data_IF_407236730239
#
_entry.id   IF_407236730239
#
_cell.length_a   1.000
_cell.length_b   1.000
_cell.length_c   1.000
_cell.angle_alpha   90.00
_cell.angle_beta   90.00
_cell.angle_gamma   90.00
#
_symmetry.space_group_name_H-M   'P 1'
#
loop_
_entity.id
_entity.type
_entity.pdbx_description
1 polymer ?
#
# COMPACT_ATOMS: atom_id res chain seq x y z
N UNK A 1 -6.07 9.61 1.14
CA UNK A 1 -5.84 8.33 1.02
C UNK A 1 -4.90 8.00 2.32
N UNK A 2 -5.41 6.95 3.40
CA UNK A 2 -4.57 6.95 3.97
C UNK A 2 -3.53 5.76 3.78
N UNK A 3 -1.98 5.58 4.40
CA UNK A 3 -1.30 5.00 4.12
C UNK A 3 -0.65 4.88 5.52
N UNK A 4 -0.48 3.77 6.15
CA UNK A 4 -0.28 3.05 7.23
C UNK A 4 1.22 2.27 7.15
N UNK A 5 2.01 2.60 7.57
CA UNK A 5 3.37 1.48 7.91
C UNK A 5 3.36 1.14 9.20
N UNK A 6 3.28 -0.33 9.78
CA UNK A 6 3.32 -0.77 10.61
C UNK A 6 4.48 -2.00 11.14
N UNK A 7 5.27 -1.47 11.39
CA UNK A 7 6.42 -2.86 12.51
C UNK A 7 5.89 -3.16 13.38
N UNK A 8 5.83 -4.36 13.29
CA UNK A 8 5.96 -5.13 14.71
C UNK A 8 6.76 -5.84 14.89
N UNK A 9 7.99 -5.91 16.10
CA UNK A 9 8.69 -7.48 16.65
C UNK A 9 8.02 -8.39 16.92
N UNK A 10 8.27 -9.50 16.00
CA UNK A 10 7.95 -10.97 16.68
C UNK A 10 8.39 -11.51 16.91
N UNK A 11 8.23 -11.59 18.49
CA UNK A 11 8.73 -12.21 19.63
C UNK A 11 9.28 -13.32 19.59
N UNK A 12 8.59 -13.85 18.55
CA UNK A 12 8.76 -16.02 18.32
C UNK A 12 9.88 -16.45 17.32
N UNK A 13 9.74 -15.85 16.31
CA UNK A 13 10.57 -15.72 15.05
C UNK A 13 11.80 -14.17 15.42
N UNK A 14 11.99 -14.08 16.32
CA UNK A 14 12.94 -12.88 16.51
C UNK A 14 13.06 -11.53 15.20
N UNK A 15 12.33 -11.72 14.24
CA UNK A 15 11.97 -10.73 13.23
C UNK A 15 11.20 -9.89 13.00
N UNK A 16 11.50 -8.51 12.53
CA UNK A 16 10.22 -7.47 12.39
C UNK A 16 9.52 -8.55 11.54
N UNK A 17 8.54 -8.28 11.93
CA UNK A 17 7.17 -8.25 11.08
C UNK A 17 6.88 -6.74 10.26
N UNK A 18 6.77 -6.73 9.02
CA UNK A 18 6.54 -5.33 8.65
C UNK A 18 5.26 -5.43 7.84
N UNK A 19 4.37 -4.68 7.74
CA UNK A 19 2.82 -4.46 7.28
C UNK A 19 2.61 -2.97 6.85
N UNK A 20 2.14 -3.04 5.62
CA UNK A 20 1.48 -1.83 5.17
C UNK A 20 -0.03 -2.30 5.02
N UNK A 21 -0.48 -1.11 5.35
CA UNK A 21 -2.05 -0.69 5.60
C UNK A 21 -2.52 0.19 4.46
N UNK A 22 -3.03 0.07 3.17
CA UNK A 22 -3.51 1.23 2.21
C UNK A 22 -5.00 1.40 2.17
N UNK A 23 -5.62 2.17 2.75
CA UNK A 23 -7.13 2.80 2.55
C UNK A 23 -7.88 2.35 1.24
N UNK A 24 -8.15 1.83 1.11
CA UNK A 24 -8.93 1.85 -0.22
C UNK A 24 -9.70 3.30 -0.35
N UNK A 25 -9.39 3.73 -1.56
CA UNK A 25 -10.23 4.39 -2.29
C UNK A 25 -10.54 3.93 -3.41
N UNK A 26 -12.00 4.73 -4.03
CA UNK A 26 -12.61 4.05 -5.18
C UNK A 26 -11.94 4.83 -6.17
N UNK A 27 -11.46 6.10 -5.72
CA UNK A 27 -10.22 6.53 -7.08
C UNK A 27 -9.15 6.13 -7.24
N UNK A 28 -8.45 5.19 -6.35
CA UNK A 28 -7.12 4.81 -6.54
C UNK A 28 -7.44 3.13 -7.04
N UNK A 29 -8.51 2.71 -6.91
CA UNK A 29 -8.45 1.03 -7.06
C UNK A 29 -7.66 0.18 -7.59
N UNK A 30 -8.05 0.77 -9.12
CA UNK A 30 -7.72 0.50 -10.50
C UNK A 30 -5.77 0.66 -10.06
N UNK A 31 -5.20 1.68 -10.09
CA UNK A 31 -3.68 1.88 -9.92
C UNK A 31 -2.66 1.26 -8.23
N UNK A 32 -3.76 1.51 -7.44
CA UNK A 32 -3.56 0.11 -6.45
C UNK A 32 -3.37 -0.78 -6.63
N UNK A 33 -4.43 -1.66 -7.69
CA UNK A 33 -4.64 -2.90 -7.78
C UNK A 33 -2.87 -3.49 -9.23
N UNK A 34 -2.93 -2.31 -9.73
CA UNK A 34 -1.29 -2.24 -10.78
C UNK A 34 -0.36 -2.38 -10.13
N UNK A 35 -0.03 -1.40 -9.48
CA UNK A 35 1.18 -1.76 -8.08
C UNK A 35 1.01 -3.01 -7.17
N UNK A 36 0.22 -3.09 -6.99
CA UNK A 36 -0.01 -4.84 -6.53
C UNK A 36 0.49 -5.90 -7.31
N UNK A 37 0.14 -5.29 -8.35
CA UNK A 37 0.00 -6.38 -9.87
C UNK A 37 2.14 -6.70 -10.04
N UNK A 38 2.61 -5.79 -10.13
CA UNK A 38 4.04 -5.41 -9.97
C UNK A 38 4.83 -6.16 -9.30
N UNK A 39 4.42 -6.13 -8.09
CA UNK A 39 4.80 -6.38 -6.39
C UNK A 39 4.65 -7.49 -6.35
N UNK A 40 3.51 -8.58 -7.19
CA UNK A 40 2.98 -9.83 -6.73
C UNK A 40 3.98 -10.84 -6.41
N UNK A 41 4.88 -11.12 -7.24
CA UNK A 41 6.01 -11.80 -6.26
C UNK A 41 6.17 -11.78 -5.42
N UNK A 42 6.47 -10.85 -4.95
CA UNK A 42 7.18 -9.86 -3.57
C UNK A 42 6.40 -10.16 -2.22
N UNK A 43 5.32 -9.66 -2.81
CA UNK A 43 4.03 -9.50 -1.59
C UNK A 43 2.99 -10.30 -1.31
N UNK A 44 2.51 -10.27 -0.33
CA UNK A 44 1.50 -10.86 0.44
C UNK A 44 0.09 -9.90 0.69
N UNK A 45 -0.89 -10.09 -0.05
CA UNK A 45 -1.99 -9.26 0.03
C UNK A 45 -3.04 -10.25 0.89
N UNK A 46 -3.14 -9.72 2.17
CA UNK A 46 -4.29 -10.26 2.59
C UNK A 46 -5.48 -9.33 3.02
N UNK A 47 -6.52 -9.67 2.13
CA UNK A 47 -7.84 -9.14 1.96
C UNK A 47 -8.67 -9.79 3.68
N UNK A 48 -8.09 -9.37 4.59
CA UNK A 48 -8.91 -9.20 5.33
C UNK A 48 -10.67 -8.97 5.66
N UNK A 49 -11.73 -9.97 5.05
CA UNK A 49 -13.12 -9.67 5.66
C UNK A 49 -13.59 -8.12 5.00
N UNK A 50 -14.99 -8.41 3.98
CA UNK A 50 -15.92 -7.08 3.77
C UNK A 50 -16.03 -5.86 4.55
N UNK A 51 -15.66 -5.81 5.64
CA UNK A 51 -15.41 -4.78 6.37
C UNK A 51 -14.54 -4.17 6.30
N UNK A 52 -13.39 -4.63 6.59
CA UNK A 52 -11.94 -3.76 6.32
C UNK A 52 -11.94 -2.77 4.90
N UNK A 53 -11.85 -1.20 5.35
CA UNK A 53 -11.30 -0.28 4.49
C UNK A 53 -9.89 -0.19 4.11
N UNK A 54 -9.20 -1.28 4.46
CA UNK A 54 -8.13 -1.31 4.18
C UNK A 54 -7.41 -2.80 3.32
N UNK A 55 -6.26 -2.50 2.28
CA UNK A 55 -5.77 -3.61 1.40
C UNK A 55 -4.34 -3.86 3.03
N UNK A 56 -4.34 -4.84 3.52
CA UNK A 56 -2.96 -5.48 4.10
C UNK A 56 -2.28 -6.10 2.73
N UNK A 57 -0.75 -5.41 2.78
CA UNK A 57 0.55 -5.87 2.07
C UNK A 57 1.50 -6.42 3.36
N UNK A 58 1.59 -7.41 3.20
CA UNK A 58 3.12 -7.85 3.74
C UNK A 58 4.39 -8.37 2.96
N UNK A 59 5.77 -8.12 3.57
CA UNK A 59 7.09 -8.98 2.75
C UNK A 59 7.50 -8.82 3.40
N UNK A 60 8.22 -10.22 3.09
CA UNK A 60 9.28 -10.99 3.68
C UNK A 60 11.16 -10.07 3.78
N UNK A 61 10.96 -9.14 2.76
CA UNK A 61 11.85 -8.17 2.21
C UNK A 61 11.22 -6.63 2.42
N UNK A 62 11.95 -5.88 3.74
CA UNK A 62 11.93 -4.56 4.44
C UNK A 62 12.26 -4.24 2.70
N UNK A 63 13.15 -3.82 2.32
CA UNK A 63 13.84 -3.32 0.73
C UNK A 63 11.68 -3.19 -0.16
N UNK A 64 11.88 -3.98 -0.50
CA UNK A 64 10.44 -4.41 -1.18
C UNK A 64 8.97 -3.59 -0.63
N UNK A 65 9.06 -3.30 0.76
CA UNK A 65 7.64 -3.43 1.08
C UNK A 65 8.18 -1.24 1.47
N UNK A 66 9.64 -1.27 1.53
CA UNK A 66 10.00 0.47 1.19
C UNK A 66 9.25 0.99 0.07
N UNK A 67 10.05 0.35 -1.19
CA UNK A 67 9.53 0.52 -3.03
C UNK A 67 8.18 0.63 -2.66
N UNK A 68 7.43 -0.26 -2.33
CA UNK A 68 5.58 -0.17 -2.50
C UNK A 68 5.18 1.11 -1.53
N UNK A 69 5.66 1.44 -0.32
CA UNK A 69 5.22 2.41 0.30
C UNK A 69 5.51 3.59 -0.80
N UNK A 70 6.94 3.91 -0.93
CA UNK A 70 7.03 4.92 -1.77
C UNK A 70 6.39 4.83 -3.15
N UNK A 71 6.28 4.24 -4.18
CA UNK A 71 5.53 3.74 -5.33
C UNK A 71 3.65 4.75 -4.93
N UNK A 72 3.20 4.36 -3.69
CA UNK A 72 2.07 4.57 -3.65
C UNK A 72 1.52 5.84 -2.64
N UNK A 73 2.85 6.16 -2.46
CA UNK A 73 2.82 8.05 -2.17
C UNK A 73 3.46 9.03 -3.00
N UNK A 74 3.59 8.50 -4.48
CA UNK A 74 3.95 9.08 -5.62
C UNK A 74 2.74 9.07 -6.46
N UNK A 75 1.61 8.36 -5.71
CA UNK A 75 -0.13 8.59 -6.63
C UNK A 75 -0.46 9.80 -5.71
N UNK A 76 -0.11 10.14 -4.93
CA UNK A 76 -0.68 11.07 -3.76
C UNK A 76 -1.06 12.59 -4.53
N UNK A 77 0.18 13.11 -5.02
CA UNK A 77 0.76 14.51 -5.65
C UNK A 77 -0.70 14.23 -6.84
N UNK A 78 -0.42 13.07 -7.77
CA UNK A 78 -1.27 13.42 -9.28
C UNK A 78 -2.71 13.72 -8.93
N UNK A 79 -2.99 13.36 -7.31
CA UNK A 79 -4.46 13.62 -7.33
C UNK A 79 -4.62 14.88 -7.15
N UNK A 80 -3.87 15.43 -6.18
CA UNK A 80 -4.19 16.98 -5.71
C UNK A 80 -3.63 18.19 -6.22
N UNK A 81 -2.94 17.66 -7.39
CA UNK A 81 -2.22 18.74 -8.23
C UNK A 81 -2.89 18.78 -9.87
N UNK A 82 -3.12 17.38 -9.94
CA UNK A 82 -3.70 17.56 -11.63
C UNK A 82 -5.31 17.67 -11.47
N UNK A 83 -6.05 17.83 -10.43
CA UNK A 83 -7.34 17.89 -10.64
C UNK A 83 -7.71 19.59 -10.87
N UNK A 84 -6.61 20.69 -10.87
CA UNK A 84 -6.54 21.87 -11.15
C UNK A 84 -6.61 21.87 -12.69
N UNK A 85 -5.95 20.96 -13.23
CA UNK A 85 -5.85 21.25 -14.83
C UNK A 85 -6.78 20.90 -15.71
N UNK A 86 -8.47 20.85 -15.19
CA UNK A 86 -9.73 20.62 -16.41
C UNK A 86 -10.35 22.43 -15.97
N UNK A 87 -9.86 23.32 -15.71
CA UNK A 87 -10.38 24.68 -16.23
C UNK A 87 -10.07 25.42 -17.09
N UNK A 88 -10.27 25.37 -18.41
CA UNK A 88 -10.13 26.33 -19.65
C UNK A 88 -11.22 25.58 -20.32
#
# INVERSE_FOLDING_TARGET
MILKLIIKNNKKTGKNDLKACIQKNKDFDNEIKQIFQFFKDNIKISAKRRFYNYYKVNSDNPAIMMSLFSTVLDLIPDIYFNSEETKD
#
